data_IF_400355202044
#
_entry.id   IF_400355202044
#
_cell.length_a   1.000
_cell.length_b   1.000
_cell.length_c   1.000
_cell.angle_alpha   90.00
_cell.angle_beta   90.00
_cell.angle_gamma   90.00
#
_symmetry.space_group_name_H-M   'P 1'
#
loop_
_entity.id
_entity.type
_entity.pdbx_description
1 polymer ?
#
# COMPACT_ATOMS: atom_id res chain seq x y z
N UNK A 1 -9.56 -15.02 -13.13
CA UNK A 1 -8.32 -14.55 -13.01
C UNK A 1 -8.10 -12.92 -12.42
N UNK A 2 -7.24 -12.20 -11.54
CA UNK A 2 -6.81 -11.06 -11.85
C UNK A 2 -5.30 -10.85 -11.71
N UNK A 3 -5.10 -9.88 -12.81
CA UNK A 3 -3.44 -9.11 -12.59
C UNK A 3 -3.68 -8.47 -11.32
N UNK A 4 -2.42 -8.14 -10.48
CA UNK A 4 -2.86 -7.28 -9.10
C UNK A 4 -0.68 -7.21 -9.99
N UNK A 5 -0.49 -6.01 -9.40
CA UNK A 5 0.43 -5.35 -8.31
C UNK A 5 0.90 -5.23 -7.49
N UNK A 6 2.62 -5.91 -6.82
CA UNK A 6 2.45 -6.01 -5.59
C UNK A 6 3.39 -4.53 -4.57
N UNK A 7 3.23 -4.87 -3.64
CA UNK A 7 3.95 -3.64 -3.19
C UNK A 7 4.94 -4.39 -2.30
N UNK A 8 5.51 -4.00 -1.83
CA UNK A 8 6.99 -4.40 -0.91
C UNK A 8 6.27 -5.28 0.12
N UNK A 9 7.09 -5.89 0.68
CA UNK A 9 6.98 -7.11 2.28
C UNK A 9 6.63 -5.96 3.16
N UNK A 10 5.72 -6.43 4.38
CA UNK A 10 5.45 -5.82 5.19
C UNK A 10 6.48 -5.90 5.79
N UNK A 11 6.97 -4.89 7.06
CA UNK A 11 7.69 -5.44 7.66
C UNK A 11 7.94 -6.19 9.14
N UNK A 12 8.89 -6.70 9.27
CA UNK A 12 8.12 -7.68 10.78
C UNK A 12 7.50 -6.93 11.89
N UNK A 13 7.51 -6.35 11.87
CA UNK A 13 7.13 -5.23 13.78
C UNK A 13 6.09 -3.83 12.28
N UNK A 14 4.58 -3.74 13.26
CA UNK A 14 4.18 -2.59 12.73
C UNK A 14 4.84 -1.02 13.64
N UNK A 15 4.52 0.01 12.79
CA UNK A 15 4.91 0.96 13.75
C UNK A 15 4.46 0.80 15.45
N UNK A 16 5.37 1.73 16.09
CA UNK A 16 5.24 1.24 17.35
C UNK A 16 3.53 2.18 17.83
N UNK A 17 3.51 3.68 17.28
CA UNK A 17 2.50 4.15 17.77
C UNK A 17 1.13 4.22 17.24
N UNK A 18 0.92 3.68 15.87
CA UNK A 18 -0.14 3.81 15.29
C UNK A 18 -0.49 1.89 14.78
N UNK A 19 0.66 1.34 15.10
CA UNK A 19 0.59 -0.10 14.57
C UNK A 19 0.20 -0.80 13.23
N UNK A 20 0.27 0.72 12.19
CA UNK A 20 0.15 0.53 10.94
C UNK A 20 1.37 -0.37 10.12
N UNK A 21 0.86 -1.07 9.16
CA UNK A 21 2.47 -1.26 8.17
C UNK A 21 2.99 -0.14 7.27
N UNK A 22 4.25 -0.01 7.21
CA UNK A 22 4.67 0.55 6.07
C UNK A 22 4.82 -0.08 4.86
N UNK A 23 4.38 0.12 3.70
CA UNK A 23 4.19 -0.20 2.40
C UNK A 23 5.12 0.43 1.67
N UNK A 24 5.52 0.12 0.59
CA UNK A 24 6.04 1.16 -0.99
C UNK A 24 6.00 0.19 -1.77
N UNK A 25 6.00 1.16 -2.85
CA UNK A 25 5.89 0.63 -4.50
C UNK A 25 7.57 0.36 -4.45
N UNK A 26 7.66 -1.11 -4.94
CA UNK A 26 8.87 -1.63 -5.65
C UNK A 26 9.26 -0.50 -7.02
N UNK A 27 10.45 -0.39 -7.05
CA UNK A 27 10.95 0.29 -8.06
C UNK A 27 11.01 -0.62 -9.39
N UNK A 28 10.83 -1.85 -9.44
CA UNK A 28 10.20 -2.26 -10.49
C UNK A 28 8.41 -3.14 -10.10
N UNK A 29 8.09 -2.79 -11.33
CA UNK A 29 6.64 -3.72 -11.53
C UNK A 29 6.55 -4.92 -11.49
N UNK A 30 6.52 -5.15 -10.16
CA UNK A 30 5.91 -6.88 -9.90
C UNK A 30 4.52 -7.14 -9.83
N UNK A 31 4.32 -7.58 -11.03
CA UNK A 31 2.95 -8.01 -11.37
C UNK A 31 2.77 -9.70 -11.29
N UNK A 32 1.68 -9.98 -10.93
CA UNK A 32 1.35 -11.42 -11.28
C UNK A 32 -0.21 -11.45 -11.54
N UNK A 33 -0.78 -12.71 -12.27
CA UNK A 33 -2.34 -13.12 -12.44
C UNK A 33 -2.15 -14.02 -11.41
N UNK A 34 -3.42 -14.32 -10.36
CA UNK A 34 -3.84 -15.11 -9.32
C UNK A 34 -5.40 -15.36 -9.53
N UNK A 35 -5.82 -16.50 -9.05
CA UNK A 35 -6.91 -16.83 -9.01
C UNK A 35 -7.59 -15.63 -8.25
N UNK A 36 -8.76 -15.44 -8.22
CA UNK A 36 -9.76 -14.52 -7.48
C UNK A 36 -10.21 -14.87 -6.34
N UNK A 37 -10.54 -16.32 -6.03
CA UNK A 37 -10.64 -16.58 -4.66
C UNK A 37 -9.61 -16.13 -3.96
N UNK A 38 -8.13 -15.81 -4.16
CA UNK A 38 -6.94 -15.67 -3.32
C UNK A 38 -7.30 -14.51 -2.86
N UNK A 39 -8.00 -13.31 -3.13
CA UNK A 39 -8.44 -12.29 -2.45
C UNK A 39 -9.45 -12.06 -1.53
N UNK A 40 -8.91 -11.83 -0.42
CA UNK A 40 -10.10 -11.95 0.84
C UNK A 40 -10.85 -10.88 1.33
N UNK A 41 -9.61 -9.60 1.30
CA UNK A 41 -10.43 -8.43 1.86
C UNK A 41 -9.42 -7.18 1.10
N UNK A 42 -10.15 -6.15 0.92
CA UNK A 42 -9.65 -4.78 0.89
C UNK A 42 -9.48 -4.30 1.87
N UNK A 43 -8.60 -3.73 2.05
CA UNK A 43 -7.41 -2.29 3.49
C UNK A 43 -7.67 -1.08 3.01
N UNK A 44 -7.76 0.02 3.81
CA UNK A 44 -7.44 1.32 3.71
C UNK A 44 -6.34 1.82 3.67
N UNK A 45 -5.71 2.16 2.82
CA UNK A 45 -4.12 2.62 3.12
C UNK A 45 -4.50 4.14 3.94
N UNK A 46 -3.75 4.65 4.34
CA UNK A 46 -3.74 6.07 4.57
C UNK A 46 -1.63 6.72 4.29
N UNK A 47 -1.36 7.63 3.87
CA UNK A 47 -0.88 8.52 3.05
C UNK A 47 0.21 8.74 4.10
N UNK A 48 1.52 8.71 3.95
CA UNK A 48 2.46 8.69 4.73
C UNK A 48 3.44 10.39 4.05
N UNK A 49 2.91 11.09 4.72
CA UNK A 49 3.37 12.80 4.01
C UNK A 49 4.51 12.78 4.85
N UNK A 50 5.58 12.36 5.64
CA UNK A 50 6.45 12.72 6.89
C UNK A 50 5.95 14.15 7.49
N UNK A 51 6.53 15.09 7.61
CA UNK A 51 6.40 16.06 8.90
C UNK A 51 5.23 17.15 7.95
N UNK A 52 5.41 17.04 6.56
CA UNK A 52 4.83 18.50 5.96
C UNK A 52 3.76 17.60 4.81
N UNK A 53 2.56 18.23 5.19
CA UNK A 53 1.20 17.70 4.04
C UNK A 53 1.60 18.26 2.50
N UNK A 54 2.05 17.88 1.72
CA UNK A 54 1.03 18.38 0.38
C UNK A 54 0.44 19.43 0.44
N UNK A 55 0.05 20.43 0.32
CA UNK A 55 -0.73 21.08 -0.29
C UNK A 55 -1.78 21.21 -1.45
N UNK A 56 -1.30 20.72 -2.54
CA UNK A 56 -1.70 20.04 -3.67
C UNK A 56 -2.68 19.19 -3.53
N UNK A 57 -2.74 18.44 -2.36
CA UNK A 57 -3.93 17.13 -2.36
C UNK A 57 -4.53 17.36 -2.13
N UNK A 58 -5.99 16.28 -2.71
CA UNK A 58 -7.35 16.20 -2.84
C UNK A 58 -7.87 15.29 -2.71
N UNK A 59 -9.15 15.38 -2.36
CA UNK A 59 -9.57 13.57 -2.49
C UNK A 59 -9.41 12.92 -3.51
N UNK A 60 -9.06 13.48 -5.11
CA UNK A 60 -8.54 12.97 -6.51
C UNK A 60 -6.92 12.10 -6.44
N UNK A 61 -6.61 12.64 -5.57
CA UNK A 61 -4.87 12.61 -5.99
C UNK A 61 -4.00 12.30 -4.64
N UNK A 62 -4.58 11.79 -3.93
CA UNK A 62 -4.36 11.22 -2.57
C UNK A 62 -4.26 9.79 -2.29
#
# INVERSE_FOLDING_TARGET
LAYVEWFSRFPNSPERHHKMYKISQPNECFASIIPVGNIRRSVHLFPNFGPVVPRVWTSQNV
#
